data_IF_021279392923
#
_entry.id   IF_021279392923
#
_cell.length_a   1.000
_cell.length_b   1.000
_cell.length_c   1.000
_cell.angle_alpha   90.00
_cell.angle_beta   90.00
_cell.angle_gamma   90.00
#
_symmetry.space_group_name_H-M   'P 1'
#
loop_
_entity.id
_entity.type
_entity.pdbx_description
1 polymer ?
#
# COMPACT_ATOMS: atom_id res chain seq x y z
N UNK A 1 3.43 -5.83 -9.68
CA UNK A 1 2.17 -6.49 -10.82
C UNK A 1 1.21 -6.07 -10.56
N UNK A 2 0.54 -5.83 -11.70
CA UNK A 2 -1.11 -5.05 -11.86
C UNK A 2 -1.93 -6.66 -11.80
N UNK A 3 -2.93 -6.41 -11.37
CA UNK A 3 -4.00 -7.39 -11.13
C UNK A 3 -4.17 -8.37 -12.50
N UNK A 4 -4.13 -8.28 -13.31
CA UNK A 4 -3.69 -8.93 -15.22
C UNK A 4 -2.77 -10.01 -14.93
N UNK A 5 -1.55 -9.38 -14.13
CA UNK A 5 -0.75 -10.25 -14.36
C UNK A 5 -0.51 -11.19 -13.46
N UNK A 6 -1.33 -11.14 -12.35
CA UNK A 6 -1.29 -12.14 -11.01
C UNK A 6 -2.14 -13.16 -11.39
N UNK A 7 -3.21 -12.86 -11.45
CA UNK A 7 -4.57 -13.49 -11.96
C UNK A 7 -3.64 -14.44 -13.20
N UNK A 8 -3.28 -14.37 -14.60
CA UNK A 8 -2.26 -14.88 -15.71
C UNK A 8 -1.47 -15.71 -14.96
N UNK A 9 -0.32 -15.26 -13.96
CA UNK A 9 0.65 -15.99 -13.08
C UNK A 9 0.34 -17.21 -12.25
N UNK A 10 -0.95 -17.00 -11.57
CA UNK A 10 -1.68 -17.90 -10.85
C UNK A 10 -2.15 -19.09 -11.87
N UNK A 11 -2.96 -19.13 -12.84
CA UNK A 11 -2.75 -19.84 -13.54
C UNK A 11 -2.16 -20.54 -14.43
N UNK A 12 -1.02 -20.27 -14.55
CA UNK A 12 0.58 -20.68 -15.30
C UNK A 12 1.34 -21.65 -14.25
N UNK A 13 1.45 -20.91 -12.82
CA UNK A 13 1.84 -21.86 -11.33
C UNK A 13 0.88 -22.58 -11.31
N UNK A 14 -0.67 -23.17 -11.67
CA UNK A 14 -1.36 -24.28 -11.70
C UNK A 14 -1.23 -25.16 -12.82
N UNK A 15 -0.55 -24.62 -13.66
CA UNK A 15 -0.72 -25.12 -15.15
C UNK A 15 -1.48 -25.83 -15.78
N UNK A 16 -2.73 -24.27 -15.92
CA UNK A 16 -3.95 -24.50 -16.72
C UNK A 16 -4.37 -23.35 -17.63
N UNK A 17 -4.51 -23.98 -18.15
CA UNK A 17 -5.62 -23.22 -19.88
C UNK A 17 -6.52 -22.19 -19.02
N UNK A 18 -6.78 -21.16 -19.72
CA UNK A 18 -8.13 -20.36 -19.37
C UNK A 18 -9.48 -20.89 -19.22
N UNK A 19 -9.40 -22.26 -19.93
CA UNK A 19 -10.79 -22.85 -20.00
C UNK A 19 -10.72 -23.57 -18.47
N UNK A 20 -9.71 -24.28 -17.89
CA UNK A 20 -9.66 -25.04 -17.11
C UNK A 20 -9.55 -24.20 -15.62
N UNK A 21 -9.01 -22.92 -15.33
CA UNK A 21 -9.57 -21.97 -14.36
C UNK A 21 -10.68 -21.45 -14.33
N UNK A 22 -11.54 -20.96 -15.40
CA UNK A 22 -12.43 -20.62 -15.44
C UNK A 22 -13.87 -21.64 -14.81
N UNK A 23 -13.41 -22.85 -15.52
CA UNK A 23 -14.20 -24.34 -14.87
C UNK A 23 -14.30 -23.69 -13.59
N UNK A 24 -13.01 -23.88 -12.90
CA UNK A 24 -12.65 -24.11 -11.43
C UNK A 24 -13.41 -23.16 -10.64
N UNK A 25 -13.36 -21.56 -11.40
CA UNK A 25 -14.00 -20.67 -10.92
C UNK A 25 -15.44 -20.51 -10.89
N UNK A 26 -16.04 -21.20 -11.78
CA UNK A 26 -17.58 -21.44 -11.44
C UNK A 26 -18.20 -19.61 -12.87
N UNK A 27 -16.71 -19.46 -13.67
CA UNK A 27 -16.88 -18.31 -14.43
C UNK A 27 -16.86 -18.83 -15.89
N UNK A 28 -16.69 -18.20 -16.26
CA UNK A 28 -16.81 -18.19 -18.84
C UNK A 28 -15.33 -18.14 -18.99
N UNK A 29 -14.81 -18.47 -19.78
CA UNK A 29 -12.89 -18.38 -20.16
C UNK A 29 -12.94 -16.89 -20.97
N UNK A 30 -14.44 -16.34 -21.25
CA UNK A 30 -14.40 -15.04 -21.50
C UNK A 30 -14.19 -14.06 -20.50
N UNK A 31 -14.45 -14.68 -18.94
CA UNK A 31 -14.25 -13.58 -17.89
C UNK A 31 -12.59 -13.76 -17.72
N UNK A 32 -12.53 -15.03 -17.83
CA UNK A 32 -10.89 -15.11 -17.11
C UNK A 32 -9.70 -14.44 -18.26
N UNK A 33 -10.06 -14.70 -19.34
CA UNK A 33 -9.76 -13.84 -20.57
C UNK A 33 -9.65 -12.38 -20.62
N UNK A 34 -11.07 -11.68 -20.43
CA UNK A 34 -10.55 -10.33 -19.74
C UNK A 34 -10.42 -9.45 -18.70
N UNK A 35 -10.14 -10.39 -17.82
CA UNK A 35 -9.09 -10.28 -16.69
C UNK A 35 -7.81 -10.25 -17.17
N UNK A 36 -7.21 -11.36 -17.87
CA UNK A 36 -6.10 -11.65 -17.65
C UNK A 36 -5.40 -10.31 -18.89
N UNK A 37 -6.04 -9.67 -19.85
CA UNK A 37 -6.08 -8.52 -20.80
C UNK A 37 -6.03 -7.33 -20.16
N UNK A 38 -6.74 -7.35 -18.70
CA UNK A 38 -6.40 -5.86 -18.23
C UNK A 38 -8.45 -4.86 -18.42
N UNK A 39 -9.10 -5.79 -19.18
CA UNK A 39 -10.42 -5.29 -19.78
C UNK A 39 -11.62 -5.03 -18.34
N UNK A 40 -11.72 -5.97 -17.88
CA UNK A 40 -12.32 -5.94 -16.65
C UNK A 40 -11.39 -6.24 -15.65
N UNK A 41 -12.03 -6.33 -14.53
CA UNK A 41 -11.33 -6.90 -12.87
C UNK A 41 -12.29 -7.71 -12.20
N UNK A 42 -11.86 -8.81 -11.91
CA UNK A 42 -12.57 -9.32 -11.05
C UNK A 42 -13.51 -8.92 -9.61
N UNK A 43 -14.08 -8.90 -9.21
CA UNK A 43 -15.23 -8.33 -7.97
C UNK A 43 -14.38 -8.76 -6.80
N UNK A 44 -14.57 -8.08 -5.50
CA UNK A 44 -13.48 -8.80 -4.03
C UNK A 44 -13.97 -10.04 -4.22
N UNK A 45 -15.29 -10.64 -4.03
CA UNK A 45 -16.15 -12.19 -3.80
C UNK A 45 -15.04 -12.47 -4.79
N UNK A 46 -15.01 -12.44 -5.98
CA UNK A 46 -14.28 -12.85 -6.79
C UNK A 46 -12.76 -13.58 -6.44
N UNK A 47 -11.63 -12.39 -6.28
CA UNK A 47 -10.52 -12.23 -5.84
C UNK A 47 -10.71 -13.24 -4.65
N UNK A 48 -11.78 -13.49 -3.22
CA UNK A 48 -11.64 -14.55 -2.54
C UNK A 48 -11.89 -15.40 -2.71
N UNK A 49 -12.58 -16.25 -4.06
CA UNK A 49 -13.03 -17.17 -4.31
C UNK A 49 -11.52 -17.67 -4.66
N UNK A 50 -10.48 -16.97 -5.54
CA UNK A 50 -9.25 -17.47 -6.46
C UNK A 50 -8.10 -17.28 -5.42
N UNK A 51 -8.40 -17.00 -4.44
CA UNK A 51 -7.63 -17.14 -2.89
C UNK A 51 -7.55 -18.29 -2.83
N UNK A 52 -9.07 -18.72 -2.39
CA UNK A 52 -9.39 -20.10 -1.94
C UNK A 52 -9.08 -21.38 -2.84
N UNK A 53 -9.20 -21.41 -3.83
CA UNK A 53 -9.21 -21.93 -4.56
C UNK A 53 -7.75 -22.71 -5.19
N UNK A 54 -6.81 -21.36 -5.21
CA UNK A 54 -5.43 -21.95 -5.61
C UNK A 54 -4.88 -21.28 -4.53
N UNK A 55 -5.21 -21.26 -2.80
CA UNK A 55 -4.11 -21.26 -2.13
C UNK A 55 -3.13 -20.39 -2.46
N UNK A 56 -3.82 -19.13 -2.83
CA UNK A 56 -2.70 -17.95 -2.80
C UNK A 56 -3.37 -16.67 -1.84
N UNK A 57 -1.96 -15.78 -1.15
CA UNK A 57 -2.75 -14.82 -0.19
C UNK A 57 -3.39 -14.10 -0.90
N UNK A 58 -4.15 -13.07 0.30
CA UNK A 58 -4.78 -11.87 -0.37
C UNK A 58 -4.24 -10.83 -1.04
N UNK A 59 -2.85 -10.64 0.08
CA UNK A 59 -1.68 -9.59 -0.47
C UNK A 59 -0.90 -9.87 -1.83
N UNK A 60 -0.97 -10.87 -2.11
CA UNK A 60 -0.52 -11.12 -3.72
C UNK A 60 -1.37 -10.51 -4.73
N UNK A 61 -2.77 -9.62 -4.72
CA UNK A 61 -3.69 -9.41 -5.32
C UNK A 61 -3.43 -7.63 -4.58
N UNK A 62 -3.10 -6.91 -3.75
CA UNK A 62 -2.87 -5.61 -3.45
C UNK A 62 -0.95 -5.50 -3.62
N UNK A 63 -0.57 -4.78 -4.33
CA UNK A 63 0.84 -4.06 -4.33
C UNK A 63 0.71 -3.59 -3.20
N UNK A 64 1.01 -3.68 -1.83
CA UNK A 64 1.07 -3.02 -0.81
C UNK A 64 2.94 -3.61 -0.33
N UNK A 65 3.93 -3.00 -0.63
CA UNK A 65 5.36 -2.93 -0.55
C UNK A 65 5.18 -2.13 0.39
N UNK A 66 6.13 -2.88 1.96
CA UNK A 66 6.42 -2.69 3.28
C UNK A 66 7.11 -1.56 3.19
N UNK A 67 7.77 -1.40 2.20
CA UNK A 67 8.73 -0.11 1.83
C UNK A 67 8.05 1.27 1.09
N UNK A 68 7.04 0.81 0.40
CA UNK A 68 6.30 1.71 0.17
C UNK A 68 5.57 2.75 1.10
N UNK A 69 5.83 3.23 2.01
CA UNK A 69 4.92 4.40 3.21
C UNK A 69 5.96 4.53 4.09
N UNK A 70 6.04 6.21 4.20
CA UNK A 70 7.01 6.58 5.38
C UNK A 70 6.66 6.12 6.62
N UNK A 71 7.71 5.86 7.41
CA UNK A 71 7.46 5.32 8.99
C UNK A 71 7.46 6.54 9.73
N UNK A 72 7.02 7.89 9.32
CA UNK A 72 7.22 8.90 9.91
C UNK A 72 5.29 9.20 9.61
N UNK A 73 5.24 9.23 8.38
CA UNK A 73 3.59 9.62 8.45
C UNK A 73 2.62 9.08 7.12
N UNK A 74 3.37 7.93 7.09
CA UNK A 74 2.47 6.76 6.24
C UNK A 74 1.99 7.24 4.92
N UNK A 75 2.61 8.57 4.41
CA UNK A 75 2.54 9.23 3.04
C UNK A 75 3.20 7.60 1.86
N UNK A 76 3.15 7.56 1.26
CA UNK A 76 3.52 6.71 -0.04
C UNK A 76 4.45 6.85 -1.16
N UNK A 77 5.80 6.67 -0.44
CA UNK A 77 6.84 6.92 -1.17
C UNK A 77 6.84 6.26 -2.54
N UNK A 78 6.30 6.59 -3.43
CA UNK A 78 5.84 6.02 -4.73
C UNK A 78 7.17 6.21 -5.86
N UNK A 79 7.95 7.14 -5.67
CA UNK A 79 8.96 7.75 -6.41
C UNK A 79 10.21 8.10 -5.33
N UNK A 80 11.23 7.12 -6.26
CA UNK A 80 12.78 7.13 -5.69
C UNK A 80 13.33 8.81 -4.96
N UNK A 81 12.60 9.93 -5.52
CA UNK A 81 12.85 11.06 -5.50
C UNK A 81 11.91 11.87 -4.20
N UNK A 82 11.05 10.91 -3.86
CA UNK A 82 10.25 11.31 -2.50
C UNK A 82 11.04 10.63 -0.75
N UNK A 83 12.22 9.68 -1.65
CA UNK A 83 13.07 9.57 -0.34
C UNK A 83 13.91 10.67 0.24
N UNK A 84 13.89 10.39 1.93
CA UNK A 84 14.68 11.35 2.70
C UNK A 84 16.12 10.77 2.27
N UNK A 85 17.00 11.40 3.12
CA UNK A 85 18.45 11.32 3.17
C UNK A 85 18.70 11.02 4.27
N UNK A 86 20.16 9.90 4.61
CA UNK A 86 20.91 10.26 5.72
C UNK A 86 22.18 11.50 5.55
N UNK A 87 23.18 11.17 6.87
CA UNK A 87 24.19 12.20 6.62
C UNK A 87 24.67 12.37 5.97
N UNK A 88 25.21 11.23 4.81
CA UNK A 88 26.33 11.25 4.48
C UNK A 88 25.57 11.62 2.78
N UNK A 89 24.28 11.88 2.54
CA UNK A 89 23.82 11.89 1.30
C UNK A 89 22.96 10.74 0.89
N UNK A 90 23.32 9.66 0.90
CA UNK A 90 22.44 8.29 0.72
C UNK A 90 20.87 8.42 0.61
N UNK A 91 19.99 7.67 0.31
CA UNK A 91 18.86 7.91 0.14
C UNK A 91 18.67 7.06 1.29
N UNK A 92 17.45 7.51 2.15
CA UNK A 92 16.65 6.68 3.00
C UNK A 92 15.96 5.94 2.57
N UNK A 93 15.43 4.47 3.39
CA UNK A 93 14.45 3.63 2.22
C UNK A 93 13.13 4.21 2.84
N UNK A 94 12.90 4.67 4.17
CA UNK A 94 12.07 4.30 5.25
C UNK A 94 11.19 5.55 5.15
N UNK A 95 11.95 6.86 4.66
CA UNK A 95 11.16 8.17 5.85
C UNK A 95 11.04 8.88 4.39
N UNK A 96 10.29 9.91 4.25
CA UNK A 96 10.13 10.78 2.97
C UNK A 96 11.18 12.26 3.13
N UNK A 97 11.50 12.40 2.20
CA UNK A 97 12.20 14.02 1.82
C UNK A 97 11.75 14.80 2.52
N UNK A 98 10.04 14.89 3.09
CA UNK A 98 9.52 15.77 4.07
C UNK A 98 9.14 15.24 5.47
N UNK A 99 9.60 14.76 5.90
CA UNK A 99 9.68 13.92 7.14
C UNK A 99 11.50 13.71 7.55
N UNK A 100 12.37 13.33 6.41
CA UNK A 100 13.64 12.91 7.13
C UNK A 100 14.63 13.77 6.15
N UNK A 101 15.94 14.49 6.28
CA UNK A 101 16.27 14.68 5.59
C UNK A 101 17.92 14.97 6.21
N UNK A 102 19.11 14.94 5.65
CA UNK A 102 20.36 15.13 6.10
C UNK A 102 20.86 14.60 7.56
N UNK A 103 20.35 12.80 7.58
CA UNK A 103 20.35 12.30 8.81
C UNK A 103 19.28 12.56 10.62
N UNK A 104 18.55 13.82 9.75
CA UNK A 104 17.63 14.44 11.13
C UNK A 104 16.08 14.31 10.36
N UNK A 105 14.92 14.02 11.56
CA UNK A 105 13.62 14.87 11.19
C UNK A 105 13.58 15.92 11.13
N UNK A 106 13.11 16.07 10.33
CA UNK A 106 12.47 17.88 9.68
C UNK A 106 11.60 18.79 11.02
N UNK A 107 10.48 17.75 11.47
CA UNK A 107 10.19 18.34 12.48
C UNK A 107 10.88 17.85 13.81
N UNK A 108 11.19 18.86 14.24
CA UNK A 108 12.36 18.48 15.59
C UNK A 108 11.89 19.02 16.82
N UNK A 109 11.88 17.97 17.61
CA UNK A 109 11.34 18.81 18.86
C UNK A 109 9.81 18.29 19.15
N UNK A 110 9.13 17.90 17.93
CA UNK A 110 7.25 17.70 17.89
C UNK A 110 6.85 16.50 18.19
N UNK A 111 6.05 16.36 19.41
CA UNK A 111 5.46 15.20 19.53
C UNK A 111 4.31 14.92 18.24
N UNK A 112 3.66 13.25 18.55
CA UNK A 112 3.28 13.22 17.87
C UNK A 112 1.91 13.83 17.64
N UNK A 113 0.80 14.30 18.37
CA UNK A 113 -0.44 15.22 18.52
C UNK A 113 0.24 16.07 18.06
N UNK A 114 0.90 17.01 18.80
CA UNK A 114 1.18 18.32 17.98
C UNK A 114 1.73 17.79 16.29
N UNK A 115 2.38 16.93 15.68
CA UNK A 115 2.73 16.21 14.44
C UNK A 115 1.25 16.05 13.95
N UNK A 116 0.37 15.47 14.66
CA UNK A 116 -1.73 15.05 13.77
C UNK A 116 -1.91 16.36 13.74
N UNK A 117 -1.58 17.50 14.25
CA UNK A 117 -2.65 19.11 14.26
C UNK A 117 -2.15 19.64 13.28
N UNK A 118 -0.30 19.61 12.96
CA UNK A 118 0.16 20.78 11.89
C UNK A 118 0.21 19.66 10.75
N UNK A 119 -0.43 18.66 10.67
CA UNK A 119 -0.32 18.03 9.30
C UNK A 119 -1.84 17.53 8.64
N UNK A 120 -2.79 17.37 9.69
CA UNK A 120 -4.25 17.26 9.33
C UNK A 120 -4.83 17.65 7.90
N UNK A 121 -4.75 18.88 7.89
CA UNK A 121 -5.20 20.02 6.65
C UNK A 121 -4.32 19.51 5.42
N UNK A 122 -3.32 18.82 5.32
CA UNK A 122 -2.59 18.39 4.17
C UNK A 122 -3.31 17.11 4.12
N UNK A 123 -3.17 16.28 5.03
CA UNK A 123 -3.97 14.96 4.91
C UNK A 123 -5.48 14.80 4.23
N UNK A 124 -5.89 16.38 5.16
CA UNK A 124 -7.87 15.82 4.48
C UNK A 124 -7.73 16.46 3.40
N UNK A 125 -7.41 17.30 2.73
CA UNK A 125 -6.86 17.89 1.20
C UNK A 125 -6.40 16.89 0.44
N UNK A 126 -5.49 16.22 0.42
CA UNK A 126 -4.88 14.87 -0.12
C UNK A 126 -5.87 13.37 -0.34
N UNK A 127 -6.21 12.88 0.75
CA UNK A 127 -7.72 11.98 0.69
C UNK A 127 -8.88 12.74 0.62
N UNK A 128 -9.30 13.85 0.17
CA UNK A 128 -10.05 14.56 0.30
C UNK A 128 -11.21 13.97 0.86
N UNK A 129 -11.49 14.53 2.34
CA UNK A 129 -11.83 14.11 3.50
C UNK A 129 -12.05 15.45 4.59
N UNK A 130 -12.71 15.29 5.43
CA UNK A 130 -12.80 16.36 6.48
C UNK A 130 -11.58 16.54 7.51
N UNK A 131 -11.30 17.09 8.08
CA UNK A 131 -10.19 17.24 8.91
C UNK A 131 -10.01 16.17 10.26
N UNK A 132 -11.43 16.37 10.61
CA UNK A 132 -11.58 15.90 11.60
C UNK A 132 -11.56 14.04 11.60
N UNK A 133 -11.98 13.77 10.15
CA UNK A 133 -11.98 12.24 10.10
C UNK A 133 -9.89 12.01 9.51
N UNK A 134 -9.58 13.08 8.75
CA UNK A 134 -7.86 12.59 8.91
C UNK A 134 -7.25 12.89 10.13
N UNK A 135 -7.56 14.02 11.53
CA UNK A 135 -7.08 13.73 12.77
C UNK A 135 -7.39 12.60 13.32
N UNK A 136 -8.32 11.52 12.80
CA UNK A 136 -8.46 10.31 13.51
C UNK A 136 -7.68 9.56 12.66
N UNK A 137 -7.56 9.61 11.11
CA UNK A 137 -7.04 8.57 10.82
C UNK A 137 -5.41 8.55 11.49
N UNK A 138 -5.37 9.50 11.43
CA UNK A 138 -3.43 10.14 11.73
C UNK A 138 -3.32 9.29 13.27
N UNK A 139 -4.35 9.68 14.17
CA UNK A 139 -4.31 9.18 15.58
C UNK A 139 -4.29 7.69 15.39
N UNK A 140 -4.72 6.89 14.68
CA UNK A 140 -4.88 5.64 14.56
C UNK A 140 -3.61 4.95 13.92
N UNK A 141 -3.21 5.54 12.56
CA UNK A 141 -2.22 4.87 12.53
C UNK A 141 -0.76 5.76 12.32
N UNK A 142 -0.16 6.81 13.13
CA UNK A 142 0.95 7.11 13.15
C UNK A 142 1.41 6.22 14.66
N UNK A 143 1.10 5.62 15.58
CA UNK A 143 1.28 5.19 17.15
C UNK A 143 1.91 3.49 16.30
N UNK A 144 1.68 3.32 14.82
CA UNK A 144 2.53 1.84 14.33
C UNK A 144 3.72 2.37 13.36
N UNK A 145 4.03 3.51 13.30
CA UNK A 145 5.12 3.26 12.75
C UNK A 145 6.36 4.13 13.12
N UNK A 146 7.55 3.56 12.60
CA UNK A 146 8.68 3.45 13.47
C UNK A 146 9.33 5.00 14.21
N UNK A 147 8.99 5.98 14.22
CA UNK A 147 9.10 7.41 14.53
C UNK A 147 8.68 6.91 15.73
N UNK A 148 7.30 6.58 15.93
CA UNK A 148 6.17 6.72 16.84
C UNK A 148 6.57 5.97 17.91
N UNK A 149 6.35 4.46 17.77
CA UNK A 149 6.12 3.18 18.34
C UNK A 149 7.02 3.01 19.38
N UNK A 150 8.26 3.99 19.63
CA UNK A 150 8.86 3.97 21.17
C UNK A 150 7.83 4.95 22.09
N UNK A 151 6.85 6.03 21.74
CA UNK A 151 6.29 6.82 22.86
C UNK A 151 5.11 5.63 23.07
N UNK A 152 4.43 4.74 22.76
CA UNK A 152 3.68 4.11 23.33
C UNK A 152 3.69 3.39 24.30
N UNK A 153 4.88 3.24 24.91
CA UNK A 153 5.77 2.58 25.94
C UNK A 153 5.63 3.52 27.33
#
# INVERSE_FOLDING_TARGET
MDMKEIIAAIRKEANLTQEEMAHKLYVTRQAVSRWENGETTPGVDMVKLICVTFGVPLERFFNMPKDYFCQCCSMPITDPDLRGTEHDGQTNEHYCKYCYQDGEFTAKGVNMDEFIEATADMEAQALNISREEAVSLMATLLPHLDRWRDATK
#
